data_IF_941498562003
#
_entry.id   IF_941498562003
#
_cell.length_a   1.000
_cell.length_b   1.000
_cell.length_c   1.000
_cell.angle_alpha   90.00
_cell.angle_beta   90.00
_cell.angle_gamma   90.00
#
_symmetry.space_group_name_H-M   'P 1'
#
loop_
_entity.id
_entity.type
_entity.pdbx_description
1 polymer ?
#
# COMPACT_ATOMS: atom_id res chain seq x y z
N UNK A 1 2.80 -21.34 -27.15
CA UNK A 1 2.73 -20.32 -26.17
C UNK A 1 3.53 -20.54 -25.22
N UNK A 2 3.36 -21.55 -24.58
CA UNK A 2 4.83 -21.73 -23.63
C UNK A 2 5.75 -21.00 -23.46
N UNK A 3 6.45 -21.27 -24.35
CA UNK A 3 7.75 -21.33 -25.09
C UNK A 3 8.05 -19.72 -24.83
N UNK A 4 7.08 -18.88 -25.22
CA UNK A 4 6.77 -17.36 -25.52
C UNK A 4 6.96 -16.96 -24.46
N UNK A 5 6.18 -17.30 -23.44
CA UNK A 5 5.81 -16.49 -22.44
C UNK A 5 7.26 -16.78 -21.51
N UNK A 6 7.90 -18.43 -21.60
CA UNK A 6 9.10 -18.17 -20.94
C UNK A 6 10.34 -17.16 -21.41
N UNK A 7 10.42 -17.08 -22.90
CA UNK A 7 11.37 -15.93 -23.34
C UNK A 7 11.44 -15.29 -23.19
N UNK A 8 10.07 -14.25 -22.36
CA UNK A 8 9.62 -13.03 -22.87
C UNK A 8 9.69 -12.84 -21.11
N UNK A 9 9.70 -13.73 -19.81
CA UNK A 9 9.88 -13.52 -18.35
C UNK A 9 11.60 -13.65 -18.56
N UNK A 10 12.45 -14.10 -19.15
CA UNK A 10 13.59 -13.90 -19.43
C UNK A 10 14.39 -13.00 -19.85
N UNK A 11 14.06 -12.07 -20.76
CA UNK A 11 14.16 -10.90 -20.68
C UNK A 11 13.36 -9.79 -20.62
N UNK A 12 12.61 -10.16 -19.22
CA UNK A 12 12.17 -9.01 -18.55
C UNK A 12 13.10 -8.95 -17.12
N UNK A 13 13.63 -10.63 -16.79
CA UNK A 13 14.50 -10.69 -15.87
C UNK A 13 15.41 -9.98 -15.91
N UNK A 14 16.23 -10.04 -17.34
CA UNK A 14 17.65 -9.81 -17.61
C UNK A 14 17.64 -8.06 -17.88
N UNK A 15 16.16 -7.29 -18.28
CA UNK A 15 15.73 -6.01 -18.26
C UNK A 15 15.80 -5.18 -16.91
N UNK A 16 15.33 -6.00 -16.04
CA UNK A 16 15.27 -5.32 -14.59
C UNK A 16 16.19 -5.37 -13.61
N UNK A 17 16.94 -6.55 -13.88
CA UNK A 17 18.75 -6.73 -13.57
C UNK A 17 19.43 -5.34 -13.52
N UNK A 18 19.46 -5.06 -15.09
CA UNK A 18 20.46 -4.08 -15.72
C UNK A 18 19.71 -2.45 -15.30
N UNK A 19 18.79 -2.87 -14.58
CA UNK A 19 17.33 -1.56 -14.15
C UNK A 19 17.79 -1.12 -12.48
N UNK A 20 18.27 -2.27 -11.93
CA UNK A 20 18.38 -2.32 -10.40
C UNK A 20 19.63 -1.79 -10.05
N UNK A 21 20.86 -1.90 -10.98
CA UNK A 21 22.36 -1.42 -11.06
C UNK A 21 22.50 -0.63 -11.18
N UNK A 22 21.02 0.24 -12.42
CA UNK A 22 21.09 2.07 -12.54
C UNK A 22 20.57 2.48 -11.55
N UNK A 23 20.01 2.40 -10.55
CA UNK A 23 19.19 3.07 -9.95
C UNK A 23 19.69 4.22 -8.77
N UNK A 24 19.43 5.04 -8.71
CA UNK A 24 20.20 5.75 -7.56
C UNK A 24 19.77 5.50 -6.51
N UNK A 25 20.46 5.47 -5.18
CA UNK A 25 20.26 5.21 -4.31
C UNK A 25 18.66 5.67 -3.55
N UNK A 26 17.64 4.61 -3.55
CA UNK A 26 16.74 5.27 -3.22
C UNK A 26 16.65 5.97 -2.24
N UNK A 27 15.72 7.35 -1.92
CA UNK A 27 15.64 8.04 -0.84
C UNK A 27 15.10 7.23 0.22
N UNK A 28 15.67 7.51 1.35
CA UNK A 28 15.00 6.77 2.68
C UNK A 28 13.88 6.73 3.04
N UNK A 29 13.13 5.79 3.72
CA UNK A 29 11.92 5.94 3.29
C UNK A 29 10.85 6.96 4.10
N UNK A 30 10.31 7.77 3.66
CA UNK A 30 9.85 8.82 4.35
C UNK A 30 8.32 8.74 4.39
N UNK A 31 7.96 8.42 5.57
CA UNK A 31 6.90 8.25 6.13
C UNK A 31 5.86 8.85 6.12
N UNK A 32 6.09 10.46 6.10
CA UNK A 32 5.50 11.25 6.08
C UNK A 32 4.91 11.42 4.87
N UNK A 33 5.91 11.34 3.73
CA UNK A 33 5.26 11.09 2.38
C UNK A 33 4.38 10.28 1.64
N UNK A 34 4.33 8.86 2.22
CA UNK A 34 3.50 7.98 2.48
C UNK A 34 2.55 8.50 2.79
N UNK A 35 2.11 9.23 4.00
CA UNK A 35 0.81 9.07 4.84
C UNK A 35 0.25 10.36 3.75
N UNK A 36 0.84 11.70 3.70
CA UNK A 36 0.41 12.68 2.59
C UNK A 36 -0.11 11.79 1.33
N UNK A 37 0.39 10.80 0.95
CA UNK A 37 -0.09 10.74 -0.38
C UNK A 37 -1.18 9.52 -0.30
N UNK A 38 -1.36 8.59 0.70
CA UNK A 38 -2.34 7.94 0.86
C UNK A 38 -3.68 9.02 1.63
N UNK A 39 -3.59 9.39 1.93
CA UNK A 39 -4.63 11.20 2.68
C UNK A 39 -5.22 11.34 1.70
N UNK A 40 -4.44 11.73 0.08
CA UNK A 40 -5.51 12.54 -0.43
C UNK A 40 -5.84 11.68 -1.80
N UNK A 41 -5.54 10.59 -1.34
CA UNK A 41 -6.72 9.35 -2.09
C UNK A 41 -7.79 9.19 -1.32
N UNK A 42 -7.82 9.45 -0.25
CA UNK A 42 -9.23 9.07 0.70
C UNK A 42 -10.36 10.15 0.05
N UNK A 43 -11.71 9.35 0.51
CA UNK A 43 -12.38 10.05 -0.20
C UNK A 43 -13.55 11.00 1.13
N UNK A 44 -13.83 10.35 2.11
CA UNK A 44 -14.81 10.44 3.16
C UNK A 44 -13.88 10.66 4.45
N UNK A 45 -14.58 11.76 5.43
CA UNK A 45 -13.54 11.73 6.61
C UNK A 45 -13.37 10.64 7.82
N UNK A 46 -14.18 9.24 7.56
CA UNK A 46 -14.88 8.39 7.86
C UNK A 46 -13.25 7.44 7.27
N UNK A 47 -12.85 7.53 5.74
CA UNK A 47 -11.97 6.57 5.34
C UNK A 47 -10.81 7.44 5.84
N UNK A 48 -10.51 8.67 6.05
CA UNK A 48 -9.33 9.12 5.96
C UNK A 48 -8.95 8.27 7.52
N UNK A 49 -10.11 8.49 8.72
CA UNK A 49 -9.19 8.35 9.70
C UNK A 49 -9.07 6.61 9.96
N UNK A 50 -9.71 5.41 9.19
CA UNK A 50 -9.33 4.25 9.29
C UNK A 50 -7.91 4.16 8.21
N UNK A 51 -7.38 5.15 7.28
CA UNK A 51 -5.71 5.23 6.66
C UNK A 51 -4.79 5.81 7.94
N UNK A 52 -5.48 6.68 8.87
CA UNK A 52 -4.12 7.17 9.21
C UNK A 52 -4.35 6.09 10.46
N UNK A 53 -5.13 5.26 11.29
CA UNK A 53 -4.85 4.69 12.08
C UNK A 53 -4.53 2.77 11.72
N UNK A 54 -4.67 2.87 10.26
CA UNK A 54 -4.03 1.44 9.84
C UNK A 54 -2.76 1.93 9.72
N UNK A 55 -2.11 3.54 9.20
CA UNK A 55 -0.76 3.55 9.15
C UNK A 55 0.07 3.29 10.24
N UNK A 56 -0.30 4.31 11.24
CA UNK A 56 -0.27 4.08 12.83
C UNK A 56 0.21 3.25 13.51
N UNK A 57 -0.79 1.86 13.21
CA UNK A 57 -0.31 0.43 13.54
C UNK A 57 0.86 -0.09 12.85
N UNK A 58 0.87 0.18 11.34
CA UNK A 58 2.07 -0.05 10.94
C UNK A 58 3.18 0.53 11.32
N UNK A 59 3.30 1.89 11.40
CA UNK A 59 4.35 2.64 11.43
C UNK A 59 5.00 1.89 13.17
N UNK A 60 3.73 1.46 14.23
CA UNK A 60 4.06 1.44 15.67
C UNK A 60 5.22 -0.54 15.51
N UNK A 61 4.61 -1.61 13.94
CA UNK A 61 5.24 -2.32 14.00
C UNK A 61 6.33 -2.84 12.94
N UNK A 62 6.59 -1.58 12.54
CA UNK A 62 7.73 -1.42 11.62
C UNK A 62 9.09 -1.73 12.43
N UNK A 63 9.83 -1.57 13.01
CA UNK A 63 10.79 -2.11 14.10
C UNK A 63 10.99 -3.47 14.18
N UNK A 64 9.49 -4.13 13.96
CA UNK A 64 9.89 -5.60 14.54
C UNK A 64 9.38 -6.94 13.17
N UNK A 65 9.35 -6.08 12.25
CA UNK A 65 8.83 -6.51 10.97
C UNK A 65 10.18 -6.38 9.83
N UNK A 66 9.93 -8.00 9.27
CA UNK A 66 11.44 -8.07 7.97
C UNK A 66 10.69 -6.86 7.06
N UNK A 67 11.76 -6.79 6.15
CA UNK A 67 11.36 -5.25 4.99
C UNK A 67 10.01 -6.37 3.74
N UNK A 68 10.13 -7.21 3.86
CA UNK A 68 8.85 -7.70 3.00
C UNK A 68 7.90 -7.70 3.50
N UNK A 69 7.92 -8.12 4.66
CA UNK A 69 6.55 -7.97 5.46
C UNK A 69 5.69 -6.60 5.94
N UNK A 70 6.98 -5.87 6.15
CA UNK A 70 6.57 -4.06 6.17
C UNK A 70 5.97 -3.78 5.03
N UNK A 71 6.67 -4.16 3.56
CA UNK A 71 6.38 -3.55 2.48
C UNK A 71 5.01 -4.10 2.31
N UNK A 72 4.59 -5.65 2.37
CA UNK A 72 2.99 -5.92 2.13
C UNK A 72 2.28 -5.24 3.10
N UNK A 73 2.27 -4.81 4.37
CA UNK A 73 1.24 -3.98 5.48
C UNK A 73 1.19 -2.67 4.39
N UNK A 74 2.06 -2.13 4.10
CA UNK A 74 1.96 -0.47 3.37
C UNK A 74 1.40 -0.94 2.19
N UNK A 75 1.49 -1.75 1.64
CA UNK A 75 0.40 -2.30 0.17
C UNK A 75 -0.73 -2.50 0.65
N UNK A 76 -1.30 -3.50 1.83
CA UNK A 76 -2.44 -3.38 2.30
C UNK A 76 -3.58 -2.37 2.89
N UNK A 77 -2.28 -1.20 3.57
CA UNK A 77 -2.66 -0.11 3.89
C UNK A 77 -3.13 0.75 2.16
N UNK A 78 -2.68 0.78 1.31
CA UNK A 78 -2.49 1.11 0.19
C UNK A 78 -4.02 0.70 -0.26
N UNK A 79 -3.62 -0.32 -0.80
CA UNK A 79 -4.77 -0.87 -1.30
C UNK A 79 -6.94 -0.60 -0.63
N UNK A 80 -6.30 -0.55 0.57
CA UNK A 80 -7.89 0.15 1.10
C UNK A 80 -7.85 2.02 1.45
N UNK A 81 -6.38 2.48 0.80
CA UNK A 81 -6.67 3.89 0.72
C UNK A 81 -7.47 4.14 -1.08
N UNK A 82 -7.01 3.33 -2.28
CA UNK A 82 -7.51 3.17 -3.43
C UNK A 82 -8.38 2.82 -3.21
N UNK A 83 -9.34 2.26 -2.73
CA UNK A 83 -10.49 1.19 -2.92
C UNK A 83 -11.32 2.58 -2.81
N UNK A 84 -12.14 2.81 -4.10
CA UNK A 84 -13.38 3.57 -4.16
C UNK A 84 -14.37 3.04 -3.63
N UNK A 85 -15.27 2.06 -3.60
CA UNK A 85 -16.18 1.06 -2.53
C UNK A 85 -15.90 1.18 -0.97
N UNK A 86 -14.84 1.09 -0.47
CA UNK A 86 -14.14 1.00 0.90
C UNK A 86 -15.69 2.10 1.51
N UNK A 87 -16.26 2.95 1.36
CA UNK A 87 -16.72 4.20 2.10
C UNK A 87 -18.14 3.68 1.61
N UNK A 88 -18.45 2.83 0.80
CA UNK A 88 -20.16 2.76 0.58
C UNK A 88 -20.13 1.13 1.78
N UNK A 89 -19.55 0.50 2.08
CA UNK A 89 -19.71 -0.87 3.50
C UNK A 89 -19.54 -0.03 4.90
N UNK A 90 -18.84 1.23 5.06
CA UNK A 90 -19.13 2.00 6.48
C UNK A 90 -19.88 2.86 6.39
N UNK A 91 -20.42 3.65 5.32
CA UNK A 91 -21.52 4.70 5.89
C UNK A 91 -22.96 3.82 5.58
N UNK A 92 -23.10 2.12 5.58
CA UNK A 92 -24.58 1.68 5.51
C UNK A 92 -24.47 1.08 6.71
N UNK A 93 -23.73 0.91 8.05
CA UNK A 93 -23.51 0.63 9.13
C UNK A 93 -24.84 1.58 9.84
N UNK A 94 -25.72 0.19 10.37
CA UNK A 94 -27.04 0.90 10.85
C UNK A 94 -26.37 1.08 12.28
N UNK A 95 -27.12 2.83 12.70
CA UNK A 95 -26.88 3.08 13.92
C UNK A 95 -27.82 1.88 15.08
N UNK A 96 -26.99 1.60 15.74
CA UNK A 96 -27.10 0.89 16.22
C UNK A 96 -28.87 0.99 17.60
N UNK A 97 -29.87 0.82 17.52
CA UNK A 97 -30.71 1.97 18.13
C UNK A 97 -30.29 1.92 20.08
N UNK A 98 -30.12 2.61 20.15
CA UNK A 98 -29.93 3.19 21.80
C UNK A 98 -31.31 2.63 22.73
N UNK A 99 -30.89 1.55 23.15
CA UNK A 99 -31.79 1.14 24.25
C UNK A 99 -30.66 1.10 25.61
#
# INVERSE_FOLDING_TARGET
METYLRSELQRLREEWSGLVDQAPPLPVFQWEALKELLLDHTHTPVHEMVVRGALAAVLKQAPFLTPELLLQNILVVAHSALDQDFAAGLDDAPEAPMT
#
